data_IF_786998227734
#
_entry.id   IF_786998227734
#
_cell.length_a   1.000
_cell.length_b   1.000
_cell.length_c   1.000
_cell.angle_alpha   90.00
_cell.angle_beta   90.00
_cell.angle_gamma   90.00
#
_symmetry.space_group_name_H-M   'P 1'
#
loop_
_entity.id
_entity.type
_entity.pdbx_description
1 polymer ?
#
# COMPACT_ATOMS: atom_id res chain seq x y z
N UNK A 1 33.10 -5.98 8.60
CA UNK A 1 32.83 -5.53 7.21
C UNK A 1 30.99 -5.75 7.26
N UNK A 2 29.98 -5.11 7.92
CA UNK A 2 28.90 -5.71 7.80
C UNK A 2 28.37 -6.56 6.41
N UNK A 3 28.13 -7.16 6.13
CA UNK A 3 26.94 -7.36 4.47
C UNK A 3 25.58 -6.71 4.39
N UNK A 4 25.04 -6.58 3.71
CA UNK A 4 23.55 -6.57 3.52
C UNK A 4 22.74 -7.23 4.56
N UNK A 5 23.10 -8.51 4.29
CA UNK A 5 21.96 -9.51 4.60
C UNK A 5 22.56 -8.96 6.87
N UNK A 6 23.41 -9.19 7.43
CA UNK A 6 23.61 -8.43 9.00
C UNK A 6 22.65 -7.39 9.05
N UNK A 7 22.83 -6.31 7.87
CA UNK A 7 22.63 -5.19 8.65
C UNK A 7 21.12 -5.12 8.44
N UNK A 8 20.24 -5.73 7.56
CA UNK A 8 18.87 -6.26 7.45
C UNK A 8 18.33 -6.84 9.00
N UNK A 9 19.63 -8.19 9.26
CA UNK A 9 19.22 -9.19 10.28
C UNK A 9 19.12 -8.17 11.63
N UNK A 10 20.03 -7.11 11.84
CA UNK A 10 20.17 -6.24 13.24
C UNK A 10 18.65 -4.92 13.07
N UNK A 11 17.82 -5.23 11.60
CA UNK A 11 16.58 -4.40 11.69
C UNK A 11 15.62 -4.60 11.88
N UNK A 12 15.65 -5.88 11.18
CA UNK A 12 14.79 -6.61 11.90
C UNK A 12 14.50 -7.55 12.79
N UNK A 13 15.22 -7.63 13.91
CA UNK A 13 15.30 -8.17 15.21
C UNK A 13 14.06 -7.54 16.02
N UNK A 14 12.92 -8.28 16.33
CA UNK A 14 12.03 -7.99 17.38
C UNK A 14 11.02 -7.83 16.50
N UNK A 15 11.26 -7.85 14.98
CA UNK A 15 9.70 -7.06 14.46
C UNK A 15 9.02 -8.34 13.79
N UNK A 16 8.06 -8.17 13.42
CA UNK A 16 7.48 -9.40 13.05
C UNK A 16 6.73 -9.02 11.33
N UNK A 17 8.30 -8.47 10.53
CA UNK A 17 7.62 -8.65 9.35
C UNK A 17 7.36 -9.55 8.75
N UNK A 18 7.05 -10.72 9.01
CA UNK A 18 6.82 -12.13 7.82
C UNK A 18 5.55 -12.08 8.03
N UNK A 19 5.19 -12.07 9.67
CA UNK A 19 3.45 -11.80 9.43
C UNK A 19 2.99 -10.53 8.81
N UNK A 20 3.42 -9.61 9.26
CA UNK A 20 2.94 -8.29 8.25
C UNK A 20 3.14 -8.35 6.62
N UNK A 21 4.28 -9.10 6.28
CA UNK A 21 3.85 -9.04 4.51
C UNK A 21 2.78 -10.36 4.19
N UNK A 22 2.69 -11.07 5.29
CA UNK A 22 1.80 -12.26 5.03
C UNK A 22 0.45 -11.91 4.70
N UNK A 23 -0.03 -10.70 5.56
CA UNK A 23 -1.21 -10.19 6.21
C UNK A 23 -1.51 -9.69 4.78
N UNK A 24 -0.75 -8.77 3.74
CA UNK A 24 -0.99 -8.29 2.57
C UNK A 24 -1.19 -9.24 1.61
N UNK A 25 -0.57 -10.35 1.58
CA UNK A 25 -0.47 -11.59 0.55
C UNK A 25 -1.51 -12.34 0.43
N UNK A 26 -1.79 -12.46 1.68
CA UNK A 26 -3.42 -13.28 1.86
C UNK A 26 -4.59 -12.51 2.29
N UNK A 27 -4.43 -11.17 2.55
CA UNK A 27 -5.65 -10.52 2.52
C UNK A 27 -6.30 -10.51 4.24
N UNK A 28 -5.03 -11.11 5.02
CA UNK A 28 -5.26 -10.81 6.53
C UNK A 28 -5.14 -9.52 6.67
N UNK A 29 -5.87 -8.55 6.07
CA UNK A 29 -5.95 -6.88 6.63
C UNK A 29 -7.65 -6.48 7.25
N UNK A 30 -7.77 -5.56 8.06
CA UNK A 30 -9.13 -5.24 8.16
C UNK A 30 -9.72 -5.25 7.02
N UNK A 31 -9.27 -4.89 5.64
CA UNK A 31 -10.15 -4.39 4.77
C UNK A 31 -10.27 -5.71 4.01
N UNK A 32 -9.91 -6.75 3.90
CA UNK A 32 -9.94 -8.12 4.45
C UNK A 32 -9.55 -8.29 2.39
N UNK A 33 -9.90 -9.22 1.66
CA UNK A 33 -10.12 -9.24 0.11
C UNK A 33 -10.93 -8.19 -0.71
N UNK A 34 -11.50 -7.28 -0.10
CA UNK A 34 -13.02 -6.56 -0.94
C UNK A 34 -12.52 -5.65 -1.20
N UNK A 35 -12.54 -6.01 -2.80
CA UNK A 35 -11.43 -4.73 -3.68
C UNK A 35 -11.99 -3.76 -3.32
N UNK A 36 -12.85 -3.17 -3.41
CA UNK A 36 -13.67 -2.10 -3.51
C UNK A 36 -12.98 -0.96 -2.42
N UNK A 37 -12.95 -1.72 -1.19
CA UNK A 37 -12.16 -1.38 0.18
C UNK A 37 -10.92 -1.09 0.44
N UNK A 38 -9.75 -2.11 -0.47
CA UNK A 38 -8.46 -1.70 -1.22
C UNK A 38 -8.00 -0.82 -2.02
N UNK A 39 -9.00 -0.23 -3.20
CA UNK A 39 -8.95 0.48 -3.54
C UNK A 39 -9.22 2.17 -2.79
N UNK A 40 -10.61 1.90 -1.56
CA UNK A 40 -10.74 3.31 -0.96
C UNK A 40 -9.69 3.39 -0.13
N UNK A 41 -8.81 2.43 0.33
CA UNK A 41 -7.65 2.13 1.04
C UNK A 41 -6.27 3.24 0.61
N UNK A 42 -5.92 2.71 -0.94
CA UNK A 42 -4.93 3.26 -1.58
C UNK A 42 -5.67 4.69 -2.13
N UNK A 43 -6.77 4.92 -2.53
CA UNK A 43 -7.62 6.25 -2.18
C UNK A 43 -7.12 7.34 -1.24
N UNK A 44 -7.37 6.89 -0.24
CA UNK A 44 -7.56 7.36 1.21
C UNK A 44 -6.08 7.61 1.38
N UNK A 45 -4.85 6.92 1.15
CA UNK A 45 -3.73 6.99 1.22
C UNK A 45 -3.21 8.67 0.60
N UNK A 46 -3.57 8.44 -0.61
CA UNK A 46 -2.88 9.99 -1.86
C UNK A 46 -2.75 11.14 -0.84
N UNK A 47 -3.17 11.12 0.38
CA UNK A 47 -3.05 12.85 0.91
C UNK A 47 -2.02 12.46 1.68
N UNK A 48 -1.45 11.42 2.17
CA UNK A 48 -0.08 11.41 2.83
C UNK A 48 -0.58 11.25 4.43
N UNK A 49 -2.08 10.81 4.71
CA UNK A 49 -2.72 10.96 6.00
C UNK A 49 -2.18 9.60 6.82
N UNK A 50 -2.00 9.76 7.63
CA UNK A 50 -2.12 8.08 8.42
C UNK A 50 -2.48 7.40 8.87
N UNK A 51 -2.49 5.97 9.06
CA UNK A 51 -3.53 5.22 9.81
C UNK A 51 -4.62 5.28 10.38
N UNK A 52 -3.91 5.85 11.82
CA UNK A 52 -5.21 6.29 12.59
C UNK A 52 -5.41 8.05 12.47
N UNK A 53 -6.91 8.42 12.85
CA UNK A 53 -7.39 9.34 12.61
C UNK A 53 -7.47 9.67 10.67
N UNK A 54 -6.75 8.44 9.63
CA UNK A 54 -6.71 9.39 8.75
C UNK A 54 -7.76 8.41 7.71
N UNK A 55 -6.70 7.49 7.27
CA UNK A 55 -7.17 6.23 6.17
C UNK A 55 -8.33 5.20 6.84
N UNK A 56 -7.38 4.90 8.22
CA UNK A 56 -8.81 3.58 8.59
C UNK A 56 -10.36 4.27 8.98
N UNK A 57 -10.57 5.71 9.31
CA UNK A 57 -11.76 6.07 10.36
C UNK A 57 -12.54 6.26 8.31
N UNK A 58 -11.85 6.62 6.98
CA UNK A 58 -12.16 6.81 5.94
C UNK A 58 -13.04 5.93 5.34
N UNK A 59 -12.24 4.46 5.07
CA UNK A 59 -12.28 3.69 4.41
C UNK A 59 -13.39 2.79 5.30
N UNK A 60 -13.73 2.90 6.65
CA UNK A 60 -14.70 2.31 7.81
C UNK A 60 -15.93 2.72 7.26
N UNK A 61 -15.54 4.16 7.44
CA UNK A 61 -17.21 4.51 6.94
C UNK A 61 -17.96 4.71 5.82
N UNK A 62 -16.75 4.29 4.13
CA UNK A 62 -17.27 4.25 3.26
C UNK A 62 -17.63 2.72 3.16
N UNK A 63 -17.27 1.69 3.80
CA UNK A 63 -17.95 0.30 4.26
C UNK A 63 -19.12 0.47 4.76
N UNK A 64 -19.42 0.99 5.62
CA UNK A 64 -20.44 1.24 6.77
C UNK A 64 -21.78 1.60 5.56
N UNK A 65 -21.22 3.15 4.89
CA UNK A 65 -22.45 3.72 4.06
C UNK A 65 -22.06 3.22 2.68
N UNK A 66 -21.17 2.70 2.04
CA UNK A 66 -21.92 1.66 0.42
C UNK A 66 -21.65 0.66 0.37
N UNK A 67 -21.14 0.01 0.96
CA UNK A 67 -20.32 -1.82 1.09
C UNK A 67 -21.76 -2.56 1.58
N UNK A 68 -21.59 -2.64 2.82
CA UNK A 68 -22.06 -3.16 4.08
C UNK A 68 -23.97 -2.84 4.00
N UNK A 69 -24.08 -1.12 3.03
CA UNK A 69 -26.07 -1.47 2.58
C UNK A 69 -26.19 -1.86 1.43
N UNK A 70 -25.00 -2.64 0.87
CA UNK A 70 -25.55 -3.27 -0.71
C UNK A 70 -25.94 -1.90 -1.73
N UNK A 71 -25.03 -0.41 -1.25
CA UNK A 71 -25.42 0.54 -2.70
C UNK A 71 -24.31 0.56 -3.57
N UNK A 72 -23.49 0.19 -3.88
CA UNK A 72 -22.56 -0.90 -4.32
C UNK A 72 -21.94 -1.97 -4.30
N UNK A 73 -21.74 -3.05 -4.95
CA UNK A 73 -21.61 -4.35 -4.98
C UNK A 73 -20.52 -4.59 -6.07
N UNK A 74 -19.88 -3.55 -6.76
CA UNK A 74 -18.89 -4.01 -8.13
C UNK A 74 -18.15 -2.39 -8.28
N UNK A 75 -16.86 -2.68 -8.83
CA UNK A 75 -16.10 -1.63 -9.02
C UNK A 75 -16.59 -0.41 -10.35
N UNK A 76 -17.39 -1.87 -10.98
CA UNK A 76 -18.17 -0.78 -11.91
C UNK A 76 -19.78 0.07 -11.51
N UNK A 77 -19.95 -0.08 -9.82
CA UNK A 77 -21.24 0.79 -9.50
C UNK A 77 -20.32 1.55 -8.63
N UNK A 78 -19.28 1.64 -8.30
CA UNK A 78 -18.02 3.01 -7.39
C UNK A 78 -17.59 3.59 -8.47
N UNK A 79 -17.63 3.43 -9.57
CA UNK A 79 -17.09 4.16 -10.65
C UNK A 79 -18.25 5.33 -11.14
N UNK A 80 -19.51 4.61 -11.08
CA UNK A 80 -20.91 5.19 -11.43
C UNK A 80 -21.33 6.06 -10.33
N UNK A 81 -20.70 6.27 -8.87
CA UNK A 81 -20.82 7.11 -8.04
C UNK A 81 -20.51 8.66 -8.76
N UNK A 82 -21.39 9.48 -8.52
CA UNK A 82 -21.28 11.07 -8.15
C UNK A 82 -19.97 10.83 -6.97
N UNK A 83 -18.98 12.21 -8.05
CA UNK A 83 -17.60 13.24 -7.24
C UNK A 83 -18.11 13.93 -6.04
N UNK A 84 -19.44 14.48 -6.49
CA UNK A 84 -19.99 15.52 -5.40
C UNK A 84 -21.38 14.62 -4.38
N UNK A 85 -21.63 13.37 -4.19
CA UNK A 85 -22.27 12.52 -3.21
C UNK A 85 -21.57 12.93 -1.99
N UNK A 86 -22.88 13.60 -1.40
CA UNK A 86 -23.09 13.69 0.27
C UNK A 86 -21.92 12.53 0.88
N UNK A 87 -22.75 11.62 0.47
CA UNK A 87 -21.90 10.23 1.69
C UNK A 87 -20.47 10.17 1.38
N UNK A 88 -20.26 9.97 0.01
CA UNK A 88 -18.99 9.87 -0.62
C UNK A 88 -18.01 11.13 0.07
N UNK A 89 -18.28 12.37 0.09
CA UNK A 89 -17.67 13.46 0.85
C UNK A 89 -17.12 13.60 2.54
N UNK A 90 -18.97 12.58 2.58
CA UNK A 90 -18.72 12.50 4.46
C UNK A 90 -17.67 11.22 4.62
N UNK A 91 -17.76 10.16 3.89
CA UNK A 91 -16.67 8.99 3.90
C UNK A 91 -15.15 9.53 3.68
N UNK A 92 -14.77 10.16 2.40
CA UNK A 92 -13.64 10.35 2.01
C UNK A 92 -12.91 11.38 2.35
N UNK A 93 -13.68 12.97 1.79
CA UNK A 93 -13.30 14.08 2.45
C UNK A 93 -12.97 15.01 1.30
N UNK A 94 -11.22 14.88 1.20
CA UNK A 94 -11.14 15.88 0.12
C UNK A 94 -11.37 14.96 -1.36
N UNK A 95 -11.74 15.54 -2.51
CA UNK A 95 -11.37 15.27 -3.75
C UNK A 95 -10.80 14.67 -4.00
N UNK A 96 -9.37 14.84 -4.18
CA UNK A 96 -8.34 13.83 -4.46
C UNK A 96 -8.68 12.57 -4.18
N UNK A 97 -8.76 11.89 -3.21
CA UNK A 97 -9.43 10.77 -2.55
C UNK A 97 -10.36 10.33 -3.96
N UNK A 98 -11.65 11.12 -3.84
CA UNK A 98 -12.55 10.31 -4.21
C UNK A 98 -12.15 10.23 -5.79
N UNK A 99 -12.24 11.04 -6.86
CA UNK A 99 -11.34 11.35 -8.03
C UNK A 99 -10.70 9.97 -7.81
N UNK A 100 -9.59 9.51 -7.23
CA UNK A 100 -8.57 8.64 -7.82
C UNK A 100 -9.83 6.82 -7.46
N UNK A 101 -10.08 7.38 -6.27
CA UNK A 101 -11.22 6.24 -6.18
C UNK A 101 -12.29 5.84 -7.52
N UNK A 102 -12.71 6.56 -8.32
CA UNK A 102 -13.77 6.73 -8.97
C UNK A 102 -13.08 6.24 -10.44
N UNK A 103 -11.36 7.10 -10.64
CA UNK A 103 -10.77 6.61 -11.94
C UNK A 103 -10.34 5.01 -11.80
N UNK A 104 -9.32 4.66 -10.60
CA UNK A 104 -9.08 3.10 -10.33
C UNK A 104 -10.37 2.15 -10.23
N UNK A 105 -11.51 2.62 -10.10
CA UNK A 105 -12.26 1.84 -10.08
C UNK A 105 -12.88 1.64 -11.86
N UNK A 106 -12.98 2.76 -12.52
CA UNK A 106 -13.40 2.81 -13.60
C UNK A 106 -12.52 2.42 -14.49
N UNK A 107 -11.27 2.06 -14.39
CA UNK A 107 -10.03 1.89 -15.54
C UNK A 107 -10.27 0.22 -14.72
N UNK A 108 -10.31 -0.24 -13.66
CA UNK A 108 -10.13 -1.63 -13.44
C UNK A 108 -11.65 -3.00 -13.75
N UNK A 109 -13.09 -2.03 -13.61
CA UNK A 109 -14.09 -2.44 -13.90
C UNK A 109 -13.97 -2.60 -15.88
N UNK A 110 -13.29 -2.23 -16.46
CA UNK A 110 -13.04 -2.15 -17.78
C UNK A 110 -12.03 -3.53 -18.14
N UNK A 111 -11.44 -3.89 -17.20
CA UNK A 111 -11.04 -5.33 -17.39
C UNK A 111 -11.29 -6.72 -17.62
N UNK A 112 -10.89 -7.43 -18.49
CA UNK A 112 -11.23 -8.38 -18.56
C UNK A 112 -11.94 -9.66 -17.81
N UNK A 113 -11.59 -9.62 -16.37
CA UNK A 113 -11.50 -10.78 -15.61
C UNK A 113 -12.95 -10.37 -15.09
N UNK A 114 -13.37 -11.76 -14.47
CA UNK A 114 -14.80 -12.07 -14.38
C UNK A 114 -15.37 -11.55 -13.43
N UNK A 115 -14.06 -11.24 -12.20
CA UNK A 115 -14.27 -10.35 -11.10
C UNK A 115 -13.36 -9.50 -10.39
N UNK A 116 -13.80 -8.18 -9.71
CA UNK A 116 -13.01 -7.15 -9.48
C UNK A 116 -11.58 -7.58 -8.56
N UNK A 117 -12.17 -8.37 -7.93
CA UNK A 117 -10.28 -8.77 -7.05
C UNK A 117 -9.68 -9.28 -8.17
N UNK A 118 -10.01 -10.53 -9.12
CA UNK A 118 -9.14 -10.77 -9.90
C UNK A 118 -8.63 -9.99 -10.94
N UNK A 119 -9.62 -8.93 -11.54
CA UNK A 119 -9.30 -7.66 -11.90
C UNK A 119 -8.43 -6.82 -11.40
N UNK A 120 -8.53 -6.43 -9.88
CA UNK A 120 -7.52 -5.72 -9.43
C UNK A 120 -5.66 -6.71 -9.43
N UNK A 121 -5.90 -7.94 -9.29
CA UNK A 121 -4.69 -8.82 -9.48
C UNK A 121 -4.44 -8.73 -9.88
N UNK A 122 -5.16 -8.83 -11.32
CA UNK A 122 -4.54 -9.07 -12.78
C UNK A 122 -3.76 -7.74 -13.22
N UNK A 123 -4.22 -6.65 -13.14
CA UNK A 123 -4.04 -5.73 -13.41
C UNK A 123 -2.38 -5.76 -12.41
N UNK A 124 -2.65 -5.19 -11.22
CA UNK A 124 -1.16 -5.41 -10.05
C UNK A 124 0.24 -6.41 -10.40
N UNK A 125 -0.04 -7.72 -11.34
CA UNK A 125 0.76 -8.37 -12.31
C UNK A 125 1.15 -7.75 -12.90
N UNK A 126 0.73 -6.70 -13.61
CA UNK A 126 1.00 -6.53 -15.09
C UNK A 126 2.05 -5.41 -14.81
N UNK A 127 1.82 -4.55 -14.12
CA UNK A 127 2.01 -3.37 -13.81
C UNK A 127 3.07 -2.98 -14.10
N UNK A 128 3.75 -2.31 -14.25
CA UNK A 128 5.29 -2.04 -14.69
C UNK A 128 5.58 -0.48 -13.58
N UNK A 129 6.03 -0.69 -12.28
CA UNK A 129 6.55 0.57 -11.36
C UNK A 129 7.16 1.58 -12.34
N UNK A 130 8.19 1.39 -13.22
CA UNK A 130 9.20 1.93 -13.98
C UNK A 130 8.90 2.40 -15.04
N UNK A 131 7.38 2.81 -15.37
CA UNK A 131 6.48 2.79 -16.55
C UNK A 131 5.41 3.25 -15.55
N UNK A 132 5.41 3.78 -14.17
CA UNK A 132 3.88 4.06 -14.22
C UNK A 132 2.79 5.18 -14.68
N UNK A 133 3.75 6.45 -15.05
CA UNK A 133 2.79 7.25 -15.53
C UNK A 133 2.41 7.16 -17.58
N UNK A 134 2.43 5.50 -17.84
CA UNK A 134 2.07 5.21 -19.20
C UNK A 134 0.98 3.95 -18.81
N UNK A 135 0.74 3.75 -17.56
CA UNK A 135 -0.21 2.40 -16.68
C UNK A 135 -1.17 3.30 -16.62
N UNK A 136 -2.64 2.78 -17.07
CA UNK A 136 -3.84 3.30 -17.22
C UNK A 136 -4.27 3.86 -15.70
N UNK A 137 -4.01 2.91 -14.54
CA UNK A 137 -4.17 3.52 -13.14
C UNK A 137 -2.83 4.54 -12.78
N UNK A 138 -1.68 4.13 -13.00
CA UNK A 138 -0.42 5.15 -12.60
C UNK A 138 -0.72 6.36 -13.23
N UNK A 139 -1.08 6.78 -14.47
CA UNK A 139 -1.49 8.03 -15.20
C UNK A 139 -2.89 8.62 -14.56
N UNK A 140 -3.69 8.44 -13.53
CA UNK A 140 -4.60 8.90 -12.90
C UNK A 140 -3.53 10.26 -12.32
N UNK A 141 -4.62 11.85 -12.50
CA UNK A 141 -4.17 12.40 -11.29
C UNK A 141 -4.71 12.34 -10.16
N UNK A 142 -3.61 12.11 -9.77
CA UNK A 142 -2.96 12.32 -7.83
C UNK A 142 -3.01 10.63 -7.69
N UNK A 143 -2.52 10.27 -8.39
CA UNK A 143 -2.12 8.47 -8.57
C UNK A 143 -0.37 9.16 -8.24
N UNK A 144 0.50 8.85 -7.56
CA UNK A 144 2.13 9.05 -7.73
C UNK A 144 2.49 7.66 -7.84
N UNK A 145 3.97 7.52 -7.79
CA UNK A 145 4.79 5.88 -7.24
C UNK A 145 4.13 5.23 -5.94
N UNK A 146 4.61 5.94 -4.95
CA UNK A 146 4.02 5.54 -3.75
C UNK A 146 2.73 4.76 -4.05
N UNK A 147 1.63 5.84 -3.95
CA UNK A 147 0.08 5.35 -4.27
C UNK A 147 -0.27 3.87 -5.12
N UNK A 148 0.04 4.18 -6.25
CA UNK A 148 0.77 2.97 -7.20
C UNK A 148 1.21 1.27 -6.09
N UNK A 149 2.37 1.91 -5.80
CA UNK A 149 2.93 0.42 -5.25
C UNK A 149 1.87 0.18 -3.90
N UNK A 150 1.36 1.02 -3.32
CA UNK A 150 0.61 0.66 -2.25
C UNK A 150 -0.70 -0.49 -2.75
N UNK A 151 -1.62 0.71 -3.86
CA UNK A 151 -2.04 -0.51 -4.56
C UNK A 151 -1.78 -1.73 -4.82
N UNK A 152 -0.38 -1.46 -5.37
CA UNK A 152 0.22 -3.38 -6.16
C UNK A 152 0.25 -4.24 -4.55
N UNK A 153 0.59 -3.77 -3.48
CA UNK A 153 0.48 -4.30 -2.26
C UNK A 153 -0.52 -4.93 -1.63
N UNK A 154 -1.89 -4.30 -1.48
CA UNK A 154 -3.07 -4.32 -1.31
C UNK A 154 -3.76 -5.14 -2.15
N UNK A 155 -2.95 -5.80 -3.40
CA UNK A 155 -3.35 -6.24 -4.46
C UNK A 155 -2.50 -7.77 -4.11
N UNK A 156 -2.13 -8.02 -3.55
CA UNK A 156 -1.02 -9.39 -2.92
C UNK A 156 0.41 -9.11 -3.35
N UNK A 157 0.76 -8.35 -4.16
CA UNK A 157 2.10 -7.91 -4.86
C UNK A 157 3.18 -8.02 -4.13
N UNK A 158 4.06 -8.74 -4.31
CA UNK A 158 5.61 -8.51 -3.43
C UNK A 158 6.64 -7.36 -4.00
N UNK A 159 5.81 -6.11 -3.34
CA UNK A 159 6.22 -4.38 -3.75
C UNK A 159 6.87 -3.65 -2.47
N UNK A 160 7.08 -2.82 -2.99
CA UNK A 160 7.51 -1.42 -1.68
C UNK A 160 7.18 -0.27 -2.29
N UNK A 161 6.82 0.23 -1.40
CA UNK A 161 6.17 1.53 -1.20
C UNK A 161 7.05 2.38 -1.14
N UNK A 162 7.62 3.58 -1.90
CA UNK A 162 8.89 4.58 -1.75
C UNK A 162 8.22 5.72 -0.90
N UNK A 163 7.84 5.62 0.11
CA UNK A 163 7.31 6.62 1.17
C UNK A 163 8.29 6.78 2.49
N UNK A 164 8.51 7.79 3.24
CA UNK A 164 9.39 8.39 3.92
C UNK A 164 10.46 7.23 4.95
N UNK A 165 9.49 5.92 5.71
CA UNK A 165 9.89 5.29 5.97
C UNK A 165 10.48 4.81 5.34
N UNK A 166 10.56 3.89 4.20
CA UNK A 166 11.99 3.54 3.23
C UNK A 166 12.71 4.36 3.27
N UNK A 167 12.35 5.40 2.56
CA UNK A 167 13.87 6.42 2.35
C UNK A 167 14.91 6.45 3.48
N UNK A 168 14.43 6.67 5.07
CA UNK A 168 14.85 5.94 6.17
C UNK A 168 15.44 5.25 6.60
N UNK A 169 15.07 3.81 6.17
CA UNK A 169 15.43 2.66 6.28
C UNK A 169 16.71 2.67 5.21
N UNK A 170 16.78 2.97 4.09
CA UNK A 170 18.09 3.15 2.96
C UNK A 170 19.26 3.83 3.44
N UNK A 171 18.88 5.03 4.02
CA UNK A 171 19.83 6.17 4.52
C UNK A 171 20.59 5.52 5.31
N UNK A 172 19.72 4.89 6.31
CA UNK A 172 20.44 4.41 7.27
C UNK A 172 21.14 3.35 7.52
N UNK A 173 20.39 2.47 6.33
CA UNK A 173 21.41 0.66 6.12
C UNK A 173 22.61 1.27 4.88
N UNK A 174 22.65 2.60 3.90
CA UNK A 174 23.58 3.36 3.25
C UNK A 174 24.52 3.54 4.36
N UNK A 175 24.43 4.16 5.55
CA UNK A 175 25.46 4.96 6.30
C UNK A 175 26.40 3.33 7.10
N UNK A 176 25.83 2.11 7.42
CA UNK A 176 26.55 1.27 7.70
C UNK A 176 27.33 0.39 6.29
N UNK A 177 26.83 -0.01 5.36
CA UNK A 177 27.80 -0.25 4.44
C UNK A 177 29.00 0.67 3.51
N UNK A 178 30.44 -0.19 3.54
CA UNK A 178 31.29 0.29 2.93
C UNK A 178 30.93 0.98 1.39
N UNK A 179 30.50 0.49 0.50
CA UNK A 179 30.09 0.61 -0.55
C UNK A 179 28.49 0.08 -0.91
N UNK A 180 27.42 0.47 -1.70
CA UNK A 180 26.31 0.57 -1.65
C UNK A 180 25.56 1.37 -2.82
N UNK A 181 25.03 0.41 -3.60
CA UNK A 181 24.43 1.25 -5.16
C UNK A 181 23.25 2.32 -4.25
N UNK A 182 22.54 1.92 -3.30
CA UNK A 182 21.39 2.74 -2.54
C UNK A 182 20.96 3.77 -2.51
N UNK A 183 20.21 4.40 -3.51
CA UNK A 183 20.44 5.97 -3.83
C UNK A 183 18.02 6.12 -3.64
N UNK A 184 18.07 7.20 -2.94
CA UNK A 184 16.54 7.83 -2.66
C UNK A 184 16.32 9.42 -3.46
N UNK A 185 17.53 9.55 -4.25
CA UNK A 185 16.93 10.66 -4.89
C UNK A 185 15.42 10.86 -5.99
N UNK A 186 14.47 9.57 -6.43
CA UNK A 186 13.61 9.70 -6.79
C UNK A 186 13.06 8.60 -6.12
N UNK A 187 11.35 8.59 -6.48
CA UNK A 187 10.90 7.20 -5.91
C UNK A 187 11.62 5.88 -6.62
N UNK A 188 11.66 5.90 -8.19
CA UNK A 188 12.06 5.24 -8.74
C UNK A 188 13.78 4.82 -8.16
N UNK A 189 14.51 4.88 -8.00
CA UNK A 189 15.47 4.96 -7.31
C UNK A 189 15.46 4.18 -6.07
N UNK A 190 14.24 4.61 -4.92
CA UNK A 190 14.24 4.24 -3.91
C UNK A 190 13.53 2.99 -4.02
N UNK A 191 12.87 2.74 -4.81
CA UNK A 191 12.59 0.89 -5.28
C UNK A 191 13.10 0.44 -6.20
N UNK A 192 14.00 0.77 -6.92
CA UNK A 192 15.37 -0.06 -7.27
C UNK A 192 16.16 -0.64 -6.82
N UNK A 193 16.77 0.49 -5.48
CA UNK A 193 17.46 0.19 -4.26
C UNK A 193 16.57 -0.92 -3.16
N UNK A 194 15.50 -1.01 -2.69
CA UNK A 194 15.22 -1.59 -2.45
C UNK A 194 15.58 -3.36 -2.91
N UNK A 195 14.86 -3.22 -3.83
CA UNK A 195 14.75 -4.43 -5.14
C UNK A 195 15.98 -5.14 -5.13
N UNK A 196 17.24 -4.39 -5.01
CA UNK A 196 18.97 -4.66 -4.79
C UNK A 196 18.86 -5.29 -3.19
N UNK A 197 18.56 -4.57 -2.62
CA UNK A 197 18.56 -5.28 -1.06
C UNK A 197 17.84 -6.47 -0.85
N UNK A 198 17.07 -6.75 -1.83
CA UNK A 198 16.19 -7.93 -1.86
C UNK A 198 16.85 -9.25 -2.40
N UNK A 199 17.41 -8.80 -3.70
CA UNK A 199 18.95 -9.43 -4.26
C UNK A 199 19.62 -9.97 -3.67
N UNK A 200 20.34 -9.29 -2.26
CA UNK A 200 21.36 -9.29 -1.83
C UNK A 200 20.82 -9.64 -0.40
N UNK A 201 19.70 -10.52 0.02
CA UNK A 201 19.40 -10.91 1.36
C UNK A 201 18.70 -11.90 0.68
N UNK A 202 17.93 -12.60 2.27
CA UNK A 202 16.66 -13.29 2.10
C UNK A 202 15.50 -12.17 2.41
N UNK A 203 15.63 -11.74 2.45
CA UNK A 203 14.23 -10.44 2.73
C UNK A 203 13.75 -9.95 1.30
N UNK A 204 11.93 -10.00 1.37
CA UNK A 204 11.69 -9.76 0.37
C UNK A 204 11.07 -8.44 -0.15
N UNK A 205 10.94 -7.75 -0.69
CA UNK A 205 10.36 -6.06 -1.08
C UNK A 205 9.52 -5.80 -0.36
N UNK A 206 8.36 -6.31 -0.10
CA UNK A 206 7.39 -6.17 1.31
C UNK A 206 7.76 -6.43 2.64
N UNK A 207 8.97 -7.73 2.83
CA UNK A 207 9.21 -7.34 3.95
C UNK A 207 9.72 -6.33 4.48
N UNK A 208 11.03 -5.42 3.20
CA UNK A 208 11.49 -4.65 3.85
C UNK A 208 10.33 -3.37 3.87
N UNK A 209 9.93 -3.45 3.07
CA UNK A 209 8.41 -2.43 3.06
C UNK A 209 8.15 -2.21 4.97
N UNK A 210 8.03 -3.46 4.95
CA UNK A 210 7.15 -3.95 6.46
C UNK A 210 8.23 -3.80 7.94
N UNK A 211 9.49 -4.18 7.33
CA UNK A 211 10.91 -3.10 8.44
C UNK A 211 10.62 -2.17 8.37
N UNK A 212 10.56 -1.05 7.01
CA UNK A 212 10.74 0.52 7.07
C UNK A 212 9.63 0.89 8.00
N UNK A 213 8.14 0.63 7.88
CA UNK A 213 7.21 0.73 8.53
C UNK A 213 7.28 0.73 9.75
N UNK A 214 7.57 -0.74 10.49
CA UNK A 214 8.17 -1.10 11.50
C UNK A 214 8.48 -0.11 12.70
N UNK A 215 9.98 0.13 11.94
CA UNK A 215 10.89 1.16 12.46
C UNK A 215 10.98 2.33 12.73
N UNK A 216 10.11 2.77 11.82
CA UNK A 216 9.94 4.42 11.66
C UNK A 216 8.51 4.88 11.97
N UNK A 217 7.49 4.14 12.33
CA UNK A 217 5.98 4.22 12.63
C UNK A 217 5.69 4.25 14.03
N UNK A 218 5.40 5.60 14.75
CA UNK A 218 4.82 5.52 16.11
C UNK A 218 4.05 4.24 17.09
N UNK A 219 4.71 4.09 18.06
CA UNK A 219 3.79 2.60 18.56
C UNK A 219 2.12 3.03 18.31
N UNK A 220 1.47 3.70 18.93
CA UNK A 220 0.07 4.13 18.54
C UNK A 220 -0.16 3.38 17.09
N UNK A 221 -0.20 4.15 16.34
CA UNK A 221 -0.26 3.77 14.80
C UNK A 221 0.09 2.13 14.90
N UNK A 222 0.91 1.83 15.34
CA UNK A 222 1.68 0.06 14.90
C UNK A 222 0.44 -0.58 15.60
N UNK A 223 -0.30 -0.40 16.79
CA UNK A 223 -0.86 -1.08 17.54
C UNK A 223 -2.17 -0.73 16.77
N UNK A 224 -2.08 0.47 16.12
CA UNK A 224 -3.93 0.24 16.07
C UNK A 224 -4.37 -0.53 14.70
N UNK A 225 -2.99 -0.63 13.76
CA UNK A 225 -2.93 -1.25 12.34
C UNK A 225 -2.90 -3.43 12.95
N UNK A 226 -2.33 -3.36 13.79
CA UNK A 226 -2.19 -4.45 13.97
C UNK A 226 -3.78 -5.39 14.93
N UNK A 227 -4.24 -3.82 15.74
CA UNK A 227 -5.52 -4.66 16.20
C UNK A 227 -6.20 -4.11 15.38
N UNK A 228 -6.68 -3.69 14.07
CA UNK A 228 -7.40 -3.59 12.99
C UNK A 228 -7.59 -5.03 12.28
N UNK A 229 -6.68 -5.20 11.61
CA UNK A 229 -5.88 -6.60 11.07
C UNK A 229 -6.06 -7.91 12.26
N UNK A 230 -6.64 -7.68 13.16
CA UNK A 230 -6.41 -8.99 14.38
C UNK A 230 -5.13 -9.88 14.67
N UNK A 231 -3.93 -9.12 14.71
CA UNK A 231 -2.52 -9.58 14.70
C UNK A 231 -2.35 -8.83 16.38
N UNK A 232 -3.08 -8.81 16.68
CA UNK A 232 -2.38 -8.40 18.43
C UNK A 232 -1.73 -9.34 18.92
N UNK A 233 -1.32 -10.66 18.67
CA UNK A 233 -1.02 -11.67 19.02
C UNK A 233 0.64 -11.97 18.65
N UNK A 234 0.72 -10.63 18.42
CA UNK A 234 2.11 -10.77 17.22
C UNK A 234 3.14 -9.82 18.04
N UNK A 235 3.07 -9.21 18.65
CA UNK A 235 3.60 -8.49 19.72
C UNK A 235 4.48 -9.21 20.76
N UNK A 236 5.69 -9.20 20.67
CA UNK A 236 6.44 -9.70 22.02
C UNK A 236 5.95 -9.00 23.16
#
# INVERSE_FOLDING_TARGET
>A
MSTVQSVLDRRADGIPYEDLALAFREFDRWTGDDPRLLVAEAAAATTGQRFVGGIEPAVSRFRETFVETGRIDSFADVAALDIADEDLVSALGARRKRHVLLEVASVLSNRPEDDDLAALRGWAAEADQYRHEEDPVGSISGVGPSSFQLLRQLAGVDAVTPDRTVVRLLEAIGSELETSPLETATDRLTIASCEWLALESTYRPLEIDRIAWWTFTDEDERRAELDASGLVGVLP
#
